data_IF_522530285948
#
_entry.id   IF_522530285948
#
_cell.length_a   1.000
_cell.length_b   1.000
_cell.length_c   1.000
_cell.angle_alpha   90.00
_cell.angle_beta   90.00
_cell.angle_gamma   90.00
#
_symmetry.space_group_name_H-M   'P 1'
#
loop_
_entity.id
_entity.type
_entity.pdbx_description
1 polymer ?
#
# COMPACT_ATOMS: atom_id res chain seq x y z
N UNK A 1 -11.93 7.65 -2.83
CA UNK A 1 -11.58 5.80 -3.09
C UNK A 1 -12.10 5.42 -4.30
N UNK A 2 -11.45 4.76 -4.97
CA UNK A 2 -12.58 4.07 -5.85
C UNK A 2 -12.55 2.43 -5.17
N UNK A 3 -13.75 2.32 -5.72
CA UNK A 3 -14.29 0.83 -4.87
C UNK A 3 -14.25 -0.44 -5.91
N UNK A 4 -13.81 -1.50 -5.69
CA UNK A 4 -14.05 -2.65 -6.41
C UNK A 4 -15.32 -3.85 -5.70
N UNK A 5 -15.85 -4.81 -6.46
CA UNK A 5 -16.86 -5.68 -6.36
C UNK A 5 -15.83 -6.61 -6.18
N UNK A 6 -15.69 -7.75 -5.17
CA UNK A 6 -15.01 -8.78 -4.58
C UNK A 6 -16.25 -10.08 -4.44
N UNK A 7 -16.38 -11.17 -4.80
CA UNK A 7 -17.34 -11.71 -4.80
C UNK A 7 -16.59 -13.23 -3.97
N UNK A 8 -16.79 -13.83 -2.80
CA UNK A 8 -16.52 -14.75 -2.23
C UNK A 8 -17.72 -15.77 -1.73
N UNK A 9 -16.75 -16.56 -1.70
CA UNK A 9 -17.92 -17.91 -1.00
C UNK A 9 -17.21 -18.18 0.50
N UNK A 10 -18.38 -18.32 1.39
CA UNK A 10 -17.53 -18.65 2.73
C UNK A 10 -17.09 -20.11 2.96
N UNK A 11 -16.23 -20.31 3.53
CA UNK A 11 -15.58 -21.77 3.93
C UNK A 11 -15.33 -22.14 5.42
N UNK A 12 -16.03 -23.39 5.43
CA UNK A 12 -15.79 -23.94 6.83
C UNK A 12 -14.71 -24.89 7.25
N UNK A 13 -13.66 -25.23 5.94
CA UNK A 13 -13.43 -26.48 6.15
C UNK A 13 -11.51 -25.53 6.27
N UNK A 14 -10.73 -25.55 7.32
CA UNK A 14 -9.65 -24.81 7.91
C UNK A 14 -8.20 -25.83 8.14
N UNK A 15 -6.78 -25.32 7.80
CA UNK A 15 -5.81 -26.09 8.32
C UNK A 15 -5.17 -26.27 7.02
N UNK A 16 -4.00 -27.09 6.91
CA UNK A 16 -3.08 -26.78 6.01
C UNK A 16 -3.53 -27.62 4.32
N UNK A 17 -4.10 -28.73 4.82
CA UNK A 17 -4.96 -29.38 3.69
C UNK A 17 -5.79 -28.84 2.80
N UNK A 18 -6.83 -28.19 3.88
CA UNK A 18 -7.86 -27.59 2.82
C UNK A 18 -7.19 -25.89 1.52
N UNK A 19 -6.69 -25.74 2.90
CA UNK A 19 -5.79 -24.35 2.20
C UNK A 19 -4.84 -24.82 0.69
N UNK A 20 -4.64 -25.94 0.83
CA UNK A 20 -3.45 -26.26 -0.18
C UNK A 20 -4.73 -26.36 -1.24
N UNK A 21 -5.56 -27.49 -1.03
CA UNK A 21 -6.95 -27.45 -2.08
C UNK A 21 -7.39 -26.93 -2.77
N UNK A 22 -7.88 -25.30 -2.08
CA UNK A 22 -8.47 -24.58 -2.74
C UNK A 22 -7.39 -24.06 -3.56
N UNK A 23 -5.58 -23.26 -2.94
CA UNK A 23 -5.10 -22.95 -3.89
C UNK A 23 -4.99 -24.00 -5.50
N UNK A 24 -4.94 -25.27 -5.75
CA UNK A 24 -4.82 -26.45 -6.22
C UNK A 24 -6.05 -25.96 -7.48
N UNK A 25 -7.28 -25.60 -6.70
CA UNK A 25 -8.41 -25.16 -7.64
C UNK A 25 -8.61 -23.55 -8.22
N UNK A 26 -7.62 -23.44 -7.86
CA UNK A 26 -7.01 -21.53 -8.15
C UNK A 26 -8.26 -20.54 -7.54
N UNK A 27 -8.16 -20.89 -5.99
CA UNK A 27 -8.95 -20.40 -4.98
C UNK A 27 -8.23 -19.81 -4.21
N UNK A 28 -8.38 -18.60 -3.52
CA UNK A 28 -7.30 -17.58 -2.71
C UNK A 28 -8.07 -18.24 -1.29
N UNK A 29 -7.53 -18.13 0.14
CA UNK A 29 -8.22 -18.24 1.47
C UNK A 29 -8.10 -17.15 1.36
N UNK A 30 -9.48 -16.37 2.14
CA UNK A 30 -8.83 -14.96 2.78
C UNK A 30 -9.74 -15.11 4.14
N UNK A 31 -9.73 -13.88 4.65
CA UNK A 31 -10.11 -13.89 5.87
C UNK A 31 -10.63 -11.81 5.87
N UNK A 32 -11.34 -12.08 6.42
CA UNK A 32 -12.05 -10.88 7.01
C UNK A 32 -12.61 -10.06 8.31
N UNK A 33 -12.12 -9.23 8.98
CA UNK A 33 -11.47 -9.16 10.40
C UNK A 33 -11.81 -7.61 10.57
N UNK A 34 -12.17 -7.23 12.15
CA UNK A 34 -11.91 -5.84 12.37
C UNK A 34 -13.34 -4.70 12.45
N UNK A 35 -14.50 -5.56 12.34
CA UNK A 35 -15.78 -4.96 12.44
C UNK A 35 -15.89 -5.10 14.01
N UNK A 36 -16.52 -3.77 15.06
CA UNK A 36 -16.81 -3.63 16.31
C UNK A 36 -17.74 -5.19 17.01
N UNK A 37 -16.60 -5.86 17.29
CA UNK A 37 -17.40 -6.76 18.07
C UNK A 37 -18.27 -8.37 16.74
N UNK A 38 -17.87 -8.02 15.67
CA UNK A 38 -18.40 -9.39 14.45
C UNK A 38 -17.67 -10.19 14.73
N UNK A 39 -17.80 -11.74 14.02
CA UNK A 39 -16.56 -12.59 14.51
C UNK A 39 -15.91 -12.41 12.68
N UNK A 40 -14.36 -13.04 12.97
CA UNK A 40 -14.28 -12.89 11.48
C UNK A 40 -14.50 -13.55 10.92
N UNK A 41 -14.83 -13.83 9.39
CA UNK A 41 -15.45 -14.65 8.63
C UNK A 41 -14.23 -14.96 7.68
N UNK A 42 -13.94 -16.37 7.42
CA UNK A 42 -12.93 -16.75 6.51
C UNK A 42 -13.88 -17.57 5.11
N UNK A 43 -13.17 -16.73 4.04
CA UNK A 43 -14.13 -17.20 2.96
C UNK A 43 -12.42 -17.17 1.65
N UNK A 44 -13.42 -18.03 0.45
CA UNK A 44 -12.34 -17.96 -0.69
C UNK A 44 -12.63 -16.70 -1.77
N UNK A 45 -12.06 -16.72 -2.64
CA UNK A 45 -12.29 -16.16 -3.64
C UNK A 45 -11.22 -16.39 -5.02
N UNK A 46 -11.43 -16.12 -5.79
CA UNK A 46 -11.42 -16.78 -7.21
C UNK A 46 -9.69 -16.15 -7.69
N UNK A 47 -8.77 -16.63 -7.57
CA UNK A 47 -7.16 -15.43 -8.25
C UNK A 47 -7.83 -14.67 -9.35
N UNK A 48 -8.17 -15.08 -10.34
CA UNK A 48 -8.20 -13.84 -11.08
C UNK A 48 -9.30 -12.36 -10.81
N UNK A 49 -10.18 -13.01 -9.86
CA UNK A 49 -10.77 -11.80 -9.43
C UNK A 49 -9.48 -10.50 -8.78
N UNK A 50 -8.81 -12.00 -7.64
CA UNK A 50 -8.03 -10.74 -6.79
C UNK A 50 -6.67 -10.08 -7.74
N UNK A 51 -6.50 -10.76 -8.68
CA UNK A 51 -5.22 -10.03 -9.57
C UNK A 51 -5.03 -8.56 -9.85
N UNK A 52 -6.50 -8.03 -10.21
CA UNK A 52 -6.51 -6.84 -10.73
C UNK A 52 -6.62 -6.01 -9.51
N UNK A 53 -7.28 -6.48 -8.29
CA UNK A 53 -7.26 -5.58 -6.95
C UNK A 53 -5.58 -5.68 -6.45
N UNK A 54 -4.81 -6.31 -6.16
CA UNK A 54 -3.19 -6.60 -5.60
C UNK A 54 -2.45 -6.10 -6.98
N UNK A 55 -2.45 -6.33 -8.03
CA UNK A 55 -1.37 -5.47 -8.97
C UNK A 55 -1.11 -4.22 -9.07
N UNK A 56 -2.35 -3.36 -8.72
CA UNK A 56 -2.31 -1.83 -9.13
C UNK A 56 -2.27 -1.58 -7.83
N UNK A 57 -1.12 -0.53 -8.21
CA UNK A 57 -0.73 0.69 -6.90
C UNK A 57 -1.62 1.19 -6.09
N UNK A 58 -2.97 1.06 -6.47
CA UNK A 58 -3.92 2.08 -5.73
C UNK A 58 -4.37 1.62 -4.49
N UNK A 59 -5.24 2.01 -3.82
CA UNK A 59 -5.83 1.44 -2.57
C UNK A 59 -7.13 1.54 -2.92
N UNK A 60 -7.51 0.32 -2.81
CA UNK A 60 -9.65 0.20 -2.98
C UNK A 60 -10.19 0.19 -1.71
N UNK A 61 -11.44 0.79 -1.69
CA UNK A 61 -12.14 -0.12 -1.06
C UNK A 61 -12.90 -1.12 -1.42
N UNK A 62 -12.63 -2.23 -1.15
CA UNK A 62 -13.60 -3.59 -1.26
C UNK A 62 -14.99 -3.56 -1.10
N UNK A 63 -16.00 -3.63 -1.40
CA UNK A 63 -17.36 -4.52 -1.77
C UNK A 63 -16.97 -6.12 -1.63
N UNK A 64 -16.81 -6.59 -0.22
CA UNK A 64 -17.38 -7.99 -0.46
C UNK A 64 -18.67 -8.78 -0.75
N UNK A 65 -18.81 -9.25 -1.47
CA UNK A 65 -19.88 -10.24 -1.67
C UNK A 65 -20.00 -11.30 -1.70
N UNK A 66 -20.14 -11.77 -0.44
CA UNK A 66 -20.27 -13.30 0.57
C UNK A 66 -21.45 -14.13 0.33
N UNK A 67 -22.07 -14.00 -0.39
CA UNK A 67 -23.52 -14.47 -0.75
C UNK A 67 -24.79 -13.77 0.74
N UNK A 68 -24.50 -14.10 1.71
CA UNK A 68 -25.35 -14.39 2.93
C UNK A 68 -25.03 -12.53 3.60
N UNK A 69 -23.78 -12.05 3.75
CA UNK A 69 -23.00 -11.30 4.01
C UNK A 69 -22.58 -10.06 3.08
N UNK A 70 -22.76 -9.07 2.87
CA UNK A 70 -22.24 -7.97 2.17
C UNK A 70 -21.28 -6.78 3.15
N UNK A 71 -19.86 -7.06 2.99
CA UNK A 71 -19.18 -5.77 3.76
C UNK A 71 -18.30 -4.99 3.22
N UNK A 72 -17.63 -3.92 3.39
CA UNK A 72 -16.89 -3.02 2.88
C UNK A 72 -15.71 -3.16 3.85
N UNK A 73 -14.91 -3.54 2.95
CA UNK A 73 -13.33 -4.02 3.56
C UNK A 73 -12.17 -3.27 2.60
N UNK A 74 -10.73 -3.10 3.38
CA UNK A 74 -9.71 -2.94 2.86
C UNK A 74 -8.66 -4.26 2.77
N UNK A 75 -7.59 -4.20 1.85
CA UNK A 75 -6.57 -4.82 2.07
C UNK A 75 -5.92 -4.52 2.86
N UNK A 76 -5.65 -5.48 4.20
CA UNK A 76 -4.28 -5.52 5.50
C UNK A 76 -3.16 -6.06 5.31
N UNK A 77 -3.09 -7.66 4.71
CA UNK A 77 -2.08 -7.97 4.68
C UNK A 77 -2.29 -8.85 3.18
N UNK A 78 -1.10 -9.33 2.45
CA UNK A 78 -1.16 -9.85 1.71
C UNK A 78 0.54 -11.24 1.78
N UNK A 79 0.02 -12.04 1.65
CA UNK A 79 1.21 -13.40 1.35
C UNK A 79 1.24 -13.94 0.32
N UNK A 80 2.49 -13.81 -0.34
CA UNK A 80 3.33 -14.53 -1.43
C UNK A 80 4.13 -15.54 -1.27
N UNK A 81 3.71 -16.57 -2.29
CA UNK A 81 4.60 -17.65 -2.56
C UNK A 81 6.12 -17.41 -2.84
N UNK A 82 7.03 -17.48 -2.25
CA UNK A 82 8.77 -16.58 -2.23
C UNK A 82 9.40 -16.85 -3.56
N UNK A 83 8.60 -18.01 -3.97
CA UNK A 83 9.48 -18.75 -5.35
C UNK A 83 8.16 -18.20 -6.96
N UNK A 84 6.74 -17.97 -7.06
CA UNK A 84 6.23 -18.60 -7.85
C UNK A 84 5.93 -17.20 -7.63
N UNK A 85 5.37 -16.31 -6.66
CA UNK A 85 5.16 -15.13 -6.50
C UNK A 85 2.94 -15.18 -7.12
N UNK A 86 2.92 -16.89 -6.37
CA UNK A 86 1.58 -17.14 -6.03
C UNK A 86 0.78 -16.38 -4.65
N UNK A 87 -0.30 -16.16 -5.02
CA UNK A 87 -0.92 -15.21 -3.62
C UNK A 87 -1.46 -16.47 -2.89
N UNK A 88 -0.98 -16.75 -1.65
CA UNK A 88 -1.12 -17.61 -0.75
C UNK A 88 -2.12 -17.34 0.24
N UNK A 89 -2.28 -16.05 0.65
CA UNK A 89 -3.52 -15.72 1.44
C UNK A 89 -3.46 -13.90 1.29
N UNK A 90 -4.68 -13.67 1.52
CA UNK A 90 -5.20 -12.16 1.89
C UNK A 90 -5.76 -11.86 3.02
N UNK A 91 -5.55 -11.13 3.86
CA UNK A 91 -6.17 -10.49 5.05
C UNK A 91 -7.25 -8.93 4.57
N UNK A 92 -8.18 -9.34 5.40
CA UNK A 92 -9.49 -8.16 4.74
C UNK A 92 -9.48 -7.54 6.42
N UNK A 93 -9.21 -6.17 5.92
CA UNK A 93 -9.95 -5.27 7.57
C UNK A 93 -11.27 -4.59 7.14
N UNK A 94 -12.04 -5.26 7.65
CA UNK A 94 -13.87 -4.53 7.63
C UNK A 94 -13.87 -2.92 8.26
N UNK A 95 -14.31 -2.34 7.54
CA UNK A 95 -14.11 -0.91 7.43
C UNK A 95 -15.38 -0.36 8.03
N UNK A 96 -15.18 0.47 9.03
CA UNK A 96 -16.68 0.90 9.54
C UNK A 96 -16.60 2.90 9.23
N UNK A 97 -17.11 3.21 8.85
CA UNK A 97 -16.65 4.67 8.27
C UNK A 97 -17.03 5.60 9.67
N UNK A 98 -17.14 5.33 10.71
CA UNK A 98 -17.08 5.85 11.87
C UNK A 98 -15.61 5.72 12.91
N UNK A 99 -15.05 4.27 12.15
CA UNK A 99 -13.85 4.37 12.85
C UNK A 99 -12.46 4.28 12.30
N UNK A 100 -11.63 5.15 13.02
CA UNK A 100 -10.09 5.45 12.12
C UNK A 100 -9.03 4.00 11.43
N UNK A 101 -9.10 4.04 10.41
CA UNK A 101 -8.02 2.83 10.00
C UNK A 101 -6.81 3.46 9.77
N UNK A 102 -5.87 2.04 10.08
CA UNK A 102 -4.27 1.85 9.72
C UNK A 102 -4.32 1.56 8.76
N UNK A 103 -3.68 2.15 7.33
CA UNK A 103 -3.33 1.32 6.25
C UNK A 103 -1.72 2.20 5.69
N UNK A 104 -1.61 0.96 4.51
CA UNK A 104 -0.66 1.50 3.93
C UNK A 104 -0.78 2.35 2.49
N UNK A 105 -0.58 3.42 2.58
CA UNK A 105 -0.72 4.35 1.12
C UNK A 105 0.62 4.29 0.60
N UNK A 106 0.26 4.32 -0.84
CA UNK A 106 1.80 4.25 -2.32
C UNK A 106 1.74 5.98 -2.34
N UNK A 107 2.84 6.66 -1.59
CA UNK A 107 3.70 7.54 -2.55
C UNK A 107 4.15 7.66 -3.47
N UNK A 108 3.20 8.91 -4.19
CA UNK A 108 3.44 9.70 -5.26
C UNK A 108 4.55 10.75 -5.51
N UNK A 109 5.97 10.51 -6.37
CA UNK A 109 6.65 12.12 -6.48
C UNK A 109 5.75 13.19 -7.74
N UNK A 110 6.05 13.76 -7.45
CA UNK A 110 5.90 15.00 -8.57
C UNK A 110 6.80 15.73 -8.52
N UNK A 111 6.74 16.79 -9.84
CA UNK A 111 7.90 17.43 -10.01
C UNK A 111 9.03 16.95 -10.75
N UNK A 112 10.00 17.72 -10.94
CA UNK A 112 11.02 17.47 -11.50
C UNK A 112 12.28 18.27 -10.59
N UNK A 113 12.82 17.32 -9.10
CA UNK A 113 13.48 17.70 -8.54
C UNK A 113 15.20 19.07 -9.03
N UNK A 114 15.79 19.92 -8.29
CA UNK A 114 16.47 21.16 -8.82
C UNK A 114 17.78 20.08 -8.86
N UNK A 115 17.71 19.16 -7.53
CA UNK A 115 19.21 18.27 -8.01
C UNK A 115 19.23 16.92 -8.76
N UNK A 116 18.46 17.02 -9.27
CA UNK A 116 17.70 16.27 -10.78
C UNK A 116 18.37 16.86 -11.62
N UNK A 117 18.00 17.98 -12.19
CA UNK A 117 18.64 18.96 -12.91
C UNK A 117 20.00 19.55 -12.70
N UNK A 118 20.61 19.19 -11.32
CA UNK A 118 21.92 19.38 -11.54
C UNK A 118 23.22 18.13 -11.73
N UNK A 119 22.30 16.83 -12.43
CA UNK A 119 23.19 15.73 -12.65
C UNK A 119 23.07 14.39 -11.52
N UNK A 120 22.13 14.67 -10.32
CA UNK A 120 22.00 14.10 -9.20
C UNK A 120 20.67 13.12 -9.49
N UNK A 121 20.69 12.27 -8.87
CA UNK A 121 19.74 10.77 -9.14
C UNK A 121 18.44 10.59 -7.88
N UNK A 122 17.13 10.97 -8.39
CA UNK A 122 16.16 10.98 -7.15
C UNK A 122 15.90 9.12 -7.01
N UNK A 123 15.93 9.07 -5.80
CA UNK A 123 15.78 7.89 -5.26
C UNK A 123 14.29 7.88 -4.24
N UNK A 124 13.39 6.94 -4.48
CA UNK A 124 12.05 7.09 -3.63
C UNK A 124 12.77 5.67 -2.35
N UNK A 125 12.89 5.90 -1.14
CA UNK A 125 13.20 4.99 -0.23
C UNK A 125 12.02 4.31 0.45
N UNK A 126 11.21 5.11 0.68
CA UNK A 126 9.51 4.50 1.22
C UNK A 126 8.60 4.69 0.39
N UNK A 127 8.41 3.76 -0.47
CA UNK A 127 7.38 3.51 -1.31
C UNK A 127 5.97 3.47 -0.67
N UNK A 128 5.97 3.21 0.49
CA UNK A 128 4.47 3.28 1.07
C UNK A 128 4.31 3.78 3.01
N UNK A 129 3.43 4.71 2.70
CA UNK A 129 3.24 5.14 4.23
C UNK A 129 2.23 4.36 4.95
N UNK A 130 2.48 4.44 6.37
CA UNK A 130 1.51 4.11 7.33
C UNK A 130 0.85 5.15 7.37
N UNK A 131 -0.47 4.97 7.45
CA UNK A 131 -1.16 6.45 7.93
C UNK A 131 -2.62 5.77 8.64
N UNK A 132 -2.76 6.58 9.23
CA UNK A 132 -3.93 6.43 10.14
C UNK A 132 -5.41 7.80 9.63
N UNK A 133 -6.35 7.55 9.00
CA UNK A 133 -7.69 8.12 8.97
C UNK A 133 -8.97 7.62 9.01
N UNK A 134 -9.43 8.57 8.90
CA UNK A 134 -11.18 8.19 8.37
C UNK A 134 -11.90 7.50 7.00
N UNK A 135 -12.14 6.53 6.76
CA UNK A 135 -12.11 5.83 5.58
C UNK A 135 -12.72 6.68 4.68
N UNK A 136 -13.79 7.41 4.76
CA UNK A 136 -13.72 8.51 3.96
C UNK A 136 -13.04 10.03 3.35
N UNK A 137 -11.88 9.97 4.34
CA UNK A 137 -11.00 10.85 3.99
C UNK A 137 -9.62 10.40 3.59
N UNK A 138 -9.51 8.89 2.88
CA UNK A 138 -8.40 7.94 3.30
C UNK A 138 -8.25 8.71 1.44
N UNK A 139 -6.96 9.08 1.12
CA UNK A 139 -6.35 9.63 -0.16
C UNK A 139 -6.03 7.96 -0.80
N UNK A 140 -6.38 8.70 -2.58
CA UNK A 140 -5.39 6.69 -3.11
C UNK A 140 -4.56 6.86 -3.35
N UNK A 141 -3.59 8.03 -2.95
CA UNK A 141 -1.97 8.21 -3.25
C UNK A 141 -1.87 9.28 -2.28
N UNK A 142 -0.57 9.31 -2.01
CA UNK A 142 0.21 10.39 -1.70
C UNK A 142 1.16 11.48 -1.98
N UNK A 143 0.74 12.38 -2.58
CA UNK A 143 1.34 13.10 -3.52
C UNK A 143 2.55 13.64 -3.02
N UNK A 144 4.01 13.85 -3.33
CA UNK A 144 4.85 14.81 -2.69
C UNK A 144 5.72 15.62 -3.88
N UNK A 145 6.09 16.85 -3.35
CA UNK A 145 6.81 17.44 -4.70
C UNK A 145 7.74 17.98 -4.25
N UNK A 146 8.50 17.43 -5.10
CA UNK A 146 9.86 17.18 -5.24
C UNK A 146 11.14 18.47 -6.12
N UNK A 147 10.07 19.39 -6.63
CA UNK A 147 10.96 20.23 -7.05
C UNK A 147 12.11 20.98 -6.41
N UNK A 148 12.08 21.48 -4.90
CA UNK A 148 13.00 22.22 -4.16
C UNK A 148 13.53 21.06 -3.59
N UNK A 149 14.15 19.68 -4.28
CA UNK A 149 15.22 19.11 -3.32
C UNK A 149 16.38 19.36 -4.05
N UNK A 150 17.21 19.66 -3.49
CA UNK A 150 18.71 20.05 -3.83
C UNK A 150 19.35 18.64 -3.99
N UNK A 151 21.10 18.55 -4.33
CA UNK A 151 21.50 17.39 -4.71
C UNK A 151 22.36 16.93 -2.93
N UNK A 152 22.02 15.80 -3.21
CA UNK A 152 22.35 15.20 -1.61
C UNK A 152 21.40 15.64 -0.38
N UNK A 153 20.46 16.50 -1.02
CA UNK A 153 19.14 16.52 -0.04
C UNK A 153 17.91 15.70 -0.08
N UNK A 154 17.35 15.59 0.97
CA UNK A 154 16.21 14.58 1.58
C UNK A 154 15.00 14.81 2.05
N UNK A 155 13.69 14.14 1.39
CA UNK A 155 12.96 14.36 2.45
C UNK A 155 12.15 13.60 3.33
N UNK A 156 11.73 13.65 4.62
CA UNK A 156 11.73 13.02 5.54
C UNK A 156 10.35 13.00 6.17
N UNK A 157 9.58 12.05 7.03
CA UNK A 157 8.28 11.65 7.41
C UNK A 157 7.79 13.34 7.58
N UNK A 158 8.50 13.59 8.71
CA UNK A 158 8.20 15.11 10.01
C UNK A 158 8.32 16.12 8.66
N UNK A 159 8.72 15.88 7.61
CA UNK A 159 8.20 17.44 6.90
C UNK A 159 7.60 17.16 6.05
N UNK A 160 6.66 16.12 5.97
CA UNK A 160 4.90 15.67 5.03
C UNK A 160 3.96 15.50 5.98
N UNK A 161 2.97 17.19 5.58
CA UNK A 161 1.86 16.97 5.75
C UNK A 161 0.80 17.17 4.94
N UNK A 162 -0.44 16.41 5.83
CA UNK A 162 -1.55 15.91 4.64
C UNK A 162 -3.14 16.07 5.52
N UNK A 163 -3.50 16.81 5.13
CA UNK A 163 -4.90 17.14 5.68
C UNK A 163 -5.50 15.91 6.10
N UNK A 164 -6.01 15.78 7.22
CA UNK A 164 -6.91 14.77 7.68
C UNK A 164 -6.05 13.43 8.03
N UNK A 165 -4.74 13.33 7.38
CA UNK A 165 -4.20 12.00 7.62
C UNK A 165 -2.98 12.31 8.40
N UNK A 166 -2.79 10.93 9.58
CA UNK A 166 -1.81 10.72 10.43
C UNK A 166 -1.51 9.87 9.97
N UNK A 167 0.62 10.11 9.95
CA UNK A 167 1.44 9.37 9.42
C UNK A 167 2.13 9.26 10.86
N UNK A 168 2.04 7.37 10.69
CA UNK A 168 2.65 6.80 11.95
C UNK A 168 4.21 6.14 11.94
N UNK A 169 4.83 6.57 10.77
CA UNK A 169 5.83 6.26 9.97
C UNK A 169 6.72 7.46 10.98
N UNK A 170 7.93 6.76 11.76
CA UNK A 170 9.10 7.48 11.93
C UNK A 170 9.21 8.67 11.29
N UNK A 171 9.32 9.95 12.13
CA UNK A 171 9.85 11.44 11.29
C UNK A 171 11.20 11.71 11.30
N UNK A 172 12.26 10.98 11.57
CA UNK A 172 13.44 10.75 11.27
C UNK A 172 13.17 10.09 9.98
N UNK A 173 12.23 8.84 8.95
CA UNK A 173 12.60 8.29 7.95
C UNK A 173 12.42 8.99 6.76
N UNK A 174 13.82 8.80 5.88
CA UNK A 174 13.95 9.24 4.34
C UNK A 174 12.46 8.47 3.34
N UNK A 175 11.95 9.50 2.97
CA UNK A 175 10.31 9.08 2.24
C UNK A 175 11.30 9.24 0.68
N UNK A 176 12.46 10.35 0.49
CA UNK A 176 13.01 10.56 -1.10
C UNK A 176 14.33 11.25 -1.00
N UNK A 177 14.95 11.18 -1.78
CA UNK A 177 16.28 11.78 -1.52
C UNK A 177 17.14 11.89 -2.91
N UNK A 178 17.90 13.08 -3.34
CA UNK A 178 18.53 13.35 -4.08
C UNK A 178 20.22 12.71 -4.30
N UNK A 179 20.23 11.08 -4.73
CA UNK A 179 21.92 10.87 -4.65
C UNK A 179 22.86 11.87 -5.08
N UNK A 180 24.10 11.85 -4.95
CA UNK A 180 25.24 12.95 -5.73
C UNK A 180 25.57 11.36 -7.10
N UNK A 181 25.64 11.76 -7.93
CA UNK A 181 25.93 10.38 -9.22
C UNK A 181 27.72 10.82 -8.95
N UNK A 182 28.33 9.88 -9.63
CA UNK A 182 29.88 10.16 -9.98
C UNK A 182 29.85 11.83 -10.91
N UNK A 183 29.41 11.68 -11.87
CA UNK A 183 29.28 13.48 -12.71
C UNK A 183 29.06 14.44 -12.15
N UNK A 184 27.62 14.49 -11.17
CA UNK A 184 27.94 15.17 -9.95
C UNK A 184 29.11 15.82 -9.61
N UNK A 185 29.31 15.12 -8.72
CA UNK A 185 30.55 15.04 -7.90
C UNK A 185 31.81 15.60 -8.88
N UNK A 186 32.14 15.05 -10.18
CA UNK A 186 32.91 15.78 -10.89
C UNK A 186 32.39 16.96 -11.15
N UNK A 187 31.63 17.42 -11.47
CA UNK A 187 31.01 18.70 -11.51
C UNK A 187 31.56 19.73 -10.71
N UNK A 188 31.42 19.13 -9.37
CA UNK A 188 31.35 20.38 -8.34
C UNK A 188 32.92 20.32 -7.83
N UNK A 189 33.34 19.29 -7.52
CA UNK A 189 35.47 19.55 -7.71
C UNK A 189 35.57 20.68 -8.86
N UNK A 190 35.36 20.65 -9.94
CA UNK A 190 35.33 21.50 -10.94
C UNK A 190 35.15 23.01 -10.78
N UNK A 191 34.06 23.05 -9.91
CA UNK A 191 33.52 24.61 -9.72
C UNK A 191 34.23 24.80 -8.35
N UNK A 192 35.14 24.48 -7.82
CA UNK A 192 35.57 24.82 -6.20
C UNK A 192 37.19 24.94 -6.16
N UNK A 193 37.27 24.38 -7.89
CA UNK A 193 39.04 24.90 -7.83
C UNK A 193 38.92 25.63 -9.40
#
# INVERSE_FOLDING_TARGET
MKTFELKGEIRDDFGKKAARAYRSEGQIPCVVYGGHGEENVNFVVKQGDVRKLIYTPEVFLVNLDLGKKKLQAIIKELQFHPVKDAILHVDFLHVVETAPVVIEIPVRLTGLAAGVRAGGKLSLDIRKLKVKALPPKLPEELVVNVEKLELGKSIQVGQLHFDDVEILNAKNAVVCRVQLTRAARGAAAKAEG
#
